data_IF_938495100716
#
_entry.id   IF_938495100716
#
_cell.length_a   1.000
_cell.length_b   1.000
_cell.length_c   1.000
_cell.angle_alpha   90.00
_cell.angle_beta   90.00
_cell.angle_gamma   90.00
#
_symmetry.space_group_name_H-M   'P 1'
#
loop_
_entity.id
_entity.type
_entity.pdbx_description
1 polymer ?
#
# COMPACT_ATOMS: atom_id res chain seq x y z
N UNK A 1 -29.17 -13.76 19.03
CA UNK A 1 -29.32 -12.38 19.21
C UNK A 1 -28.92 -11.94 17.62
N UNK A 2 -30.18 -11.28 17.18
CA UNK A 2 -30.70 -11.20 16.02
C UNK A 2 -30.27 -9.71 15.59
N UNK A 3 -29.08 -9.78 14.60
CA UNK A 3 -28.34 -8.30 13.93
C UNK A 3 -29.70 -7.15 13.17
N UNK A 4 -29.93 -6.26 13.13
CA UNK A 4 -30.93 -5.53 12.15
C UNK A 4 -31.07 -5.82 10.75
N UNK A 5 -32.14 -6.42 10.21
CA UNK A 5 -32.27 -6.29 8.65
C UNK A 5 -32.13 -5.09 8.13
N UNK A 6 -31.10 -4.53 6.89
CA UNK A 6 -31.31 -3.35 6.35
C UNK A 6 -32.62 -3.64 5.56
N UNK A 7 -33.33 -2.55 5.45
CA UNK A 7 -34.32 -2.54 4.47
C UNK A 7 -34.97 -2.51 3.06
N UNK A 8 -33.03 -2.40 2.68
CA UNK A 8 -32.59 -2.35 0.64
C UNK A 8 -32.04 -3.32 0.40
N UNK A 9 -31.71 -4.75 1.75
CA UNK A 9 -31.08 -5.91 1.27
C UNK A 9 -31.96 -6.83 0.75
N UNK A 10 -31.91 -6.63 -0.40
CA UNK A 10 -32.60 -7.59 -1.69
C UNK A 10 -31.92 -9.48 -1.84
N UNK A 11 -32.43 -9.99 -1.49
CA UNK A 11 -31.99 -11.64 -1.25
C UNK A 11 -30.67 -12.09 -1.46
N UNK A 12 -29.61 -12.26 -0.86
CA UNK A 12 -28.45 -12.91 -1.44
C UNK A 12 -28.88 -13.83 -2.08
N UNK A 13 -28.84 -14.27 -3.13
CA UNK A 13 -28.95 -15.65 -3.91
C UNK A 13 -27.92 -16.22 -4.21
N UNK A 14 -27.23 -16.41 -2.94
CA UNK A 14 -25.34 -16.60 -3.08
C UNK A 14 -25.79 -18.49 -3.08
N UNK A 15 -24.86 -19.73 -3.50
CA UNK A 15 -24.85 -20.76 -3.13
C UNK A 15 -24.31 -20.95 -1.75
N UNK A 16 -25.16 -21.78 -0.77
CA UNK A 16 -24.50 -22.44 0.63
C UNK A 16 -23.27 -23.36 0.10
N UNK A 17 -21.94 -22.12 0.67
CA UNK A 17 -20.78 -22.70 1.60
C UNK A 17 -20.51 -23.19 2.52
N UNK A 18 -19.74 -24.55 2.10
CA UNK A 18 -19.49 -25.27 3.44
C UNK A 18 -18.14 -25.25 3.81
N UNK A 19 -18.14 -24.88 5.18
CA UNK A 19 -16.75 -24.27 5.71
C UNK A 19 -16.20 -25.71 5.70
N UNK A 20 -15.66 -26.71 5.36
CA UNK A 20 -15.17 -27.57 5.08
C UNK A 20 -14.25 -27.75 3.62
N UNK A 21 -15.42 -27.15 2.49
CA UNK A 21 -14.81 -26.76 1.44
C UNK A 21 -13.77 -25.60 1.49
N UNK A 22 -13.98 -24.70 2.12
CA UNK A 22 -13.29 -23.34 2.26
C UNK A 22 -12.19 -23.96 2.72
N UNK A 23 -12.11 -24.55 3.71
CA UNK A 23 -10.39 -24.80 4.61
C UNK A 23 -9.95 -25.50 3.52
N UNK A 24 -10.60 -27.06 2.76
CA UNK A 24 -9.89 -27.59 1.78
C UNK A 24 -9.57 -26.99 0.58
N UNK A 25 -10.45 -25.88 -0.01
CA UNK A 25 -9.61 -24.66 -0.81
C UNK A 25 -8.25 -24.03 -0.51
N UNK A 26 -8.43 -23.80 1.21
CA UNK A 26 -7.10 -22.70 1.33
C UNK A 26 -5.83 -23.60 1.37
N UNK A 27 -6.22 -24.33 1.95
CA UNK A 27 -5.31 -26.09 2.47
C UNK A 27 -4.38 -26.05 0.88
N UNK A 28 -5.13 -26.37 0.24
CA UNK A 28 -4.96 -26.57 -1.04
C UNK A 28 -4.15 -25.49 -2.16
N UNK A 29 -4.38 -24.29 -1.82
CA UNK A 29 -3.68 -23.12 -2.72
C UNK A 29 -2.69 -23.04 -1.51
N UNK A 30 -2.65 -22.93 -0.40
CA UNK A 30 -1.40 -23.22 0.49
C UNK A 30 -0.14 -24.33 -0.24
N UNK A 31 -0.79 -25.29 -0.27
CA UNK A 31 0.32 -26.60 -1.08
C UNK A 31 0.64 -26.18 -2.28
N UNK A 32 -0.30 -25.75 -3.20
CA UNK A 32 0.66 -25.01 -4.69
C UNK A 32 1.37 -23.97 -4.33
N UNK A 33 1.15 -23.23 -4.00
CA UNK A 33 2.21 -22.26 -3.54
C UNK A 33 3.69 -22.67 -2.55
N UNK A 34 3.42 -23.63 -1.98
CA UNK A 34 4.26 -24.21 -1.41
C UNK A 34 5.73 -25.20 -2.67
N UNK A 35 4.99 -25.87 -3.53
CA UNK A 35 5.05 -27.08 -4.23
C UNK A 35 5.94 -26.11 -5.21
N UNK A 36 5.54 -24.84 -5.35
CA UNK A 36 6.39 -23.84 -6.91
C UNK A 36 6.32 -22.38 -6.04
N UNK A 37 7.13 -22.19 -5.42
CA UNK A 37 7.41 -20.50 -4.49
C UNK A 37 7.83 -19.46 -5.45
N UNK A 38 8.60 -20.23 -6.81
CA UNK A 38 8.81 -19.29 -7.71
C UNK A 38 7.96 -18.62 -8.60
N UNK A 39 6.92 -19.26 -8.77
CA UNK A 39 5.81 -18.85 -9.54
C UNK A 39 5.21 -17.38 -8.52
N UNK A 40 4.55 -17.65 -7.22
CA UNK A 40 4.12 -16.92 -6.30
C UNK A 40 5.47 -15.73 -6.30
N UNK A 41 6.58 -16.10 -6.49
CA UNK A 41 7.97 -15.15 -6.28
C UNK A 41 7.10 -13.88 -7.65
N UNK A 42 7.42 -14.83 -8.94
CA UNK A 42 7.35 -14.03 -10.13
C UNK A 42 6.13 -13.19 -9.88
N UNK A 43 4.83 -13.60 -9.47
CA UNK A 43 3.49 -12.91 -9.47
C UNK A 43 3.65 -11.71 -8.99
N UNK A 44 4.00 -12.14 -6.93
CA UNK A 44 4.25 -10.79 -6.42
C UNK A 44 4.99 -9.88 -6.85
N UNK A 45 6.19 -10.10 -7.19
CA UNK A 45 7.28 -9.39 -8.32
C UNK A 45 6.73 -8.63 -8.96
N UNK A 46 5.95 -8.97 -9.75
CA UNK A 46 5.35 -7.93 -11.08
C UNK A 46 4.06 -7.24 -10.09
N UNK A 47 3.24 -7.13 -9.49
CA UNK A 47 2.81 -6.59 -8.57
C UNK A 47 3.28 -5.42 -7.67
N UNK A 48 4.50 -5.73 -7.19
CA UNK A 48 5.68 -4.98 -6.82
C UNK A 48 6.35 -3.53 -7.59
N UNK A 49 6.84 -4.40 -8.87
CA UNK A 49 6.65 -3.32 -10.01
C UNK A 49 5.91 -3.04 -10.38
N UNK A 50 4.69 -3.12 -10.31
CA UNK A 50 3.73 -2.16 -10.77
C UNK A 50 3.69 -0.80 -9.31
N UNK A 51 3.56 -1.33 -8.07
CA UNK A 51 3.95 0.12 -7.51
C UNK A 51 4.90 0.68 -6.98
N UNK A 52 5.80 0.02 -7.58
CA UNK A 52 7.38 1.19 -7.41
C UNK A 52 7.64 2.01 -8.63
N UNK A 53 8.13 3.19 -8.20
CA UNK A 53 8.48 4.42 -8.48
C UNK A 53 9.37 3.88 -9.67
N UNK A 54 9.07 4.29 -11.17
CA UNK A 54 10.20 3.93 -12.21
C UNK A 54 11.42 5.00 -11.97
N UNK A 55 12.65 4.42 -13.17
CA UNK A 55 13.88 5.38 -12.90
C UNK A 55 13.65 6.98 -12.83
N UNK A 56 12.82 6.96 -13.77
CA UNK A 56 12.46 8.53 -14.23
C UNK A 56 11.49 9.05 -12.64
N UNK A 57 11.02 8.95 -12.38
CA UNK A 57 10.23 8.66 -10.92
C UNK A 57 11.04 9.34 -9.98
N UNK A 58 12.27 8.15 -9.76
CA UNK A 58 13.15 8.10 -9.03
C UNK A 58 13.85 9.66 -8.75
N UNK A 59 14.49 9.78 -9.73
CA UNK A 59 15.42 11.11 -10.19
C UNK A 59 13.95 11.96 -9.91
N UNK A 60 12.87 12.13 -10.51
CA UNK A 60 11.95 13.30 -9.83
C UNK A 60 11.96 13.28 -8.48
N UNK A 61 11.74 12.44 -7.61
CA UNK A 61 11.72 12.58 -6.29
C UNK A 61 13.00 13.10 -5.42
N UNK A 62 14.40 12.90 -6.16
CA UNK A 62 15.33 13.46 -5.66
C UNK A 62 15.64 14.77 -5.87
N UNK A 63 15.06 15.38 -7.49
CA UNK A 63 15.18 16.73 -7.81
C UNK A 63 13.92 17.36 -7.29
N UNK A 64 13.07 16.79 -6.45
CA UNK A 64 11.73 17.74 -5.49
C UNK A 64 12.69 17.93 -4.46
N UNK A 65 13.18 16.67 -3.64
CA UNK A 65 13.98 16.69 -2.57
C UNK A 65 14.68 17.92 -2.25
N UNK A 66 15.80 18.21 -3.34
CA UNK A 66 16.96 18.80 -3.25
C UNK A 66 16.16 20.40 -3.72
N UNK A 67 15.21 20.63 -4.49
CA UNK A 67 13.97 21.88 -4.72
C UNK A 67 13.63 22.32 -3.39
N UNK A 68 12.97 21.47 -2.31
CA UNK A 68 12.30 21.62 -1.04
C UNK A 68 13.43 22.08 -0.38
N UNK A 69 14.40 21.50 -0.23
CA UNK A 69 15.76 22.25 0.58
C UNK A 69 15.95 23.31 0.65
N UNK A 70 16.28 23.77 -1.01
CA UNK A 70 16.67 24.94 -1.53
C UNK A 70 15.73 25.93 -0.43
N UNK A 71 14.36 26.41 -1.36
CA UNK A 71 13.33 26.79 -0.87
C UNK A 71 12.93 26.68 0.95
N UNK A 72 13.46 25.68 1.21
CA UNK A 72 13.16 26.04 3.11
C UNK A 72 14.66 26.48 3.53
N UNK A 73 15.71 26.83 2.95
CA UNK A 73 16.83 27.64 3.13
C UNK A 73 16.67 29.29 2.72
N UNK A 74 15.79 29.20 1.31
CA UNK A 74 15.71 30.55 1.36
C UNK A 74 14.44 31.43 2.12
N UNK A 75 13.50 30.66 2.74
CA UNK A 75 12.24 30.76 3.61
C UNK A 75 13.49 31.22 4.95
N UNK A 76 14.29 30.37 5.51
CA UNK A 76 15.29 30.62 6.18
C UNK A 76 15.43 31.80 6.52
N UNK A 77 16.89 32.53 5.47
CA UNK A 77 16.93 33.39 5.08
C UNK A 77 16.39 34.57 5.25
N UNK A 78 15.00 34.73 4.56
CA UNK A 78 14.35 35.80 4.75
C UNK A 78 14.13 35.79 6.39
N UNK A 79 13.29 35.18 6.84
CA UNK A 79 13.36 34.90 8.36
C UNK A 79 14.13 35.56 9.16
N UNK A 80 15.75 35.05 8.97
CA UNK A 80 16.40 35.80 9.89
C UNK A 80 16.91 36.89 9.65
N UNK A 81 16.61 37.20 8.25
CA UNK A 81 16.97 39.35 7.88
C UNK A 81 15.92 39.54 9.15
N UNK A 82 16.13 40.16 10.35
CA UNK A 82 15.23 41.49 10.99
C UNK A 82 14.42 42.34 10.24
N UNK A 83 13.12 42.07 9.97
CA UNK A 83 12.53 43.21 9.20
C UNK A 83 12.02 44.03 9.90
N UNK A 84 13.14 44.92 9.63
CA UNK A 84 12.69 46.97 9.85
C UNK A 84 11.79 47.24 8.84
N UNK A 85 10.86 46.49 7.91
CA UNK A 85 10.47 46.52 7.10
C UNK A 85 9.09 46.37 6.82
N UNK A 86 7.44 47.23 7.39
CA UNK A 86 6.81 46.83 6.84
C UNK A 86 6.09 46.73 5.84
N UNK A 87 6.99 46.12 4.66
CA UNK A 87 7.38 45.86 3.17
C UNK A 87 6.53 44.86 2.81
N UNK A 88 5.24 45.06 2.15
CA UNK A 88 4.43 44.57 0.97
C UNK A 88 4.99 43.30 0.53
N UNK A 89 6.42 43.73 0.07
CA UNK A 89 6.89 42.85 -0.90
C UNK A 89 7.79 41.67 -0.19
N UNK A 90 8.04 42.02 0.90
CA UNK A 90 9.01 40.66 1.56
C UNK A 90 7.53 39.51 1.69
N UNK A 91 6.63 40.19 2.54
CA UNK A 91 5.20 39.42 2.60
C UNK A 91 4.70 38.65 1.21
N UNK A 92 4.81 39.27 0.42
CA UNK A 92 4.48 39.07 -1.04
C UNK A 92 5.44 38.02 -1.42
N UNK A 93 6.77 37.83 -0.93
CA UNK A 93 7.79 36.73 -1.40
C UNK A 93 7.55 35.93 -0.40
N UNK A 94 7.63 35.86 0.41
CA UNK A 94 7.38 35.30 1.44
C UNK A 94 6.22 33.93 1.20
N UNK A 95 4.88 34.54 0.94
CA UNK A 95 4.11 33.94 0.23
C UNK A 95 4.08 32.94 -1.04
N UNK A 96 4.77 33.63 -1.37
CA UNK A 96 5.41 33.03 -3.36
C UNK A 96 6.16 31.46 -2.88
N UNK A 97 7.01 31.84 -1.72
CA UNK A 97 8.22 30.16 -1.25
C UNK A 97 7.03 29.25 -0.95
N UNK A 98 6.10 29.96 -0.28
CA UNK A 98 5.41 28.90 0.49
C UNK A 98 4.34 28.55 -0.14
N UNK A 99 3.72 28.81 -1.35
CA UNK A 99 3.01 28.27 -2.44
C UNK A 99 4.01 27.50 -2.85
N UNK A 100 5.16 27.58 -3.23
CA UNK A 100 6.05 26.77 -4.02
C UNK A 100 6.24 25.58 -3.61
N UNK A 101 6.36 26.15 -2.20
CA UNK A 101 6.93 24.60 -1.60
C UNK A 101 6.51 23.65 -1.48
N UNK A 102 4.68 24.09 -1.25
CA UNK A 102 3.86 23.60 -0.98
C UNK A 102 3.28 22.54 -1.93
N UNK A 103 3.33 22.67 -3.41
CA UNK A 103 3.32 22.77 -4.99
C UNK A 103 3.96 21.32 -4.43
N UNK A 104 5.37 21.38 -4.55
CA UNK A 104 6.70 20.33 -4.10
C UNK A 104 6.27 19.18 -3.95
N UNK A 105 5.84 19.86 -2.59
CA UNK A 105 5.79 18.46 -1.27
C UNK A 105 4.69 17.51 -1.55
N UNK A 106 3.35 18.21 -2.29
CA UNK A 106 2.20 17.56 -2.68
C UNK A 106 2.99 16.51 -3.88
N UNK A 107 3.62 17.13 -4.69
CA UNK A 107 4.33 16.32 -5.75
C UNK A 107 5.09 14.89 -5.20
N UNK A 108 5.50 15.70 -4.41
CA UNK A 108 6.53 14.54 -3.15
C UNK A 108 5.57 13.55 -2.26
N UNK A 109 4.65 13.96 -1.79
CA UNK A 109 4.28 13.29 -1.21
C UNK A 109 3.22 12.20 -2.09
N UNK A 110 3.00 11.94 -3.26
CA UNK A 110 2.14 11.93 -4.23
C UNK A 110 3.27 10.03 -4.52
N UNK A 111 4.04 10.29 -5.24
CA UNK A 111 5.55 9.64 -5.23
C UNK A 111 5.89 8.65 -4.21
N UNK A 112 5.84 8.95 -2.76
CA UNK A 112 6.47 8.71 -1.30
C UNK A 112 5.25 7.60 -1.03
N UNK A 113 4.06 8.02 -1.24
CA UNK A 113 2.58 7.07 -1.24
C UNK A 113 3.19 5.94 -2.11
N UNK A 114 3.40 6.21 -3.31
CA UNK A 114 4.16 4.64 -4.25
C UNK A 114 5.09 3.52 -3.32
N UNK A 115 6.05 4.68 -3.15
CA UNK A 115 7.03 4.01 -2.63
C UNK A 115 6.71 2.76 -0.91
N UNK A 116 5.89 3.65 -0.15
CA UNK A 116 5.50 3.44 1.33
C UNK A 116 4.74 1.55 0.92
N UNK A 117 3.32 2.04 -0.76
CA UNK A 117 2.93 0.81 -1.41
C UNK A 117 3.77 0.01 -1.63
N UNK A 118 5.21 -0.30 -1.85
CA UNK A 118 5.92 -1.21 -2.59
C UNK A 118 6.59 -1.32 -1.53
N UNK A 119 6.99 -0.66 -0.20
CA UNK A 119 7.70 -1.43 0.61
C UNK A 119 6.45 -2.32 2.02
N UNK A 120 5.54 -1.83 2.00
CA UNK A 120 4.33 -3.11 2.54
C UNK A 120 3.71 -4.26 1.56
N UNK A 121 3.76 -4.35 0.27
CA UNK A 121 3.79 -5.08 -0.31
C UNK A 121 5.14 -6.11 -0.44
N UNK A 122 6.49 -5.73 0.03
CA UNK A 122 7.30 -6.37 0.25
C UNK A 122 7.74 -6.91 1.40
N UNK A 123 7.27 -6.45 2.41
CA UNK A 123 7.10 -6.69 4.27
C UNK A 123 6.39 -7.91 4.03
N UNK A 124 4.82 -8.10 3.02
CA UNK A 124 4.17 -8.84 2.94
C UNK A 124 4.42 -10.02 2.53
N UNK A 125 4.81 -10.05 1.52
CA UNK A 125 5.59 -11.29 0.63
C UNK A 125 6.74 -11.78 1.35
N UNK A 126 7.63 -11.07 2.06
CA UNK A 126 8.55 -11.47 2.86
C UNK A 126 8.02 -12.38 3.81
N UNK A 127 7.28 -11.66 5.19
CA UNK A 127 6.28 -12.70 6.01
C UNK A 127 5.37 -13.25 5.28
N UNK A 128 4.81 -13.54 4.27
CA UNK A 128 4.29 -14.81 3.57
C UNK A 128 5.33 -16.18 3.49
N UNK A 129 6.45 -15.64 2.61
CA UNK A 129 7.43 -16.94 2.77
C UNK A 129 7.72 -17.57 3.75
N UNK A 130 8.29 -16.64 4.69
CA UNK A 130 8.64 -16.88 5.90
C UNK A 130 7.78 -18.03 6.60
N UNK A 131 6.13 -17.37 6.73
CA UNK A 131 4.76 -18.53 6.56
C UNK A 131 5.49 -19.95 6.23
N UNK A 132 5.10 -19.99 5.16
CA UNK A 132 5.10 -21.03 4.11
C UNK A 132 6.85 -21.71 4.77
N UNK A 133 7.91 -21.53 4.78
CA UNK A 133 9.17 -22.26 4.91
C UNK A 133 9.11 -22.69 6.46
N UNK A 134 8.45 -21.79 7.42
CA UNK A 134 8.44 -22.22 8.65
C UNK A 134 7.21 -23.57 9.38
N UNK A 135 6.19 -23.82 7.97
CA UNK A 135 4.82 -24.66 8.08
C UNK A 135 5.72 -25.54 7.71
N UNK A 136 6.26 -27.06 8.81
CA UNK A 136 6.64 -28.25 8.41
C UNK A 136 5.53 -29.10 7.42
N UNK A 137 4.25 -29.19 8.12
CA UNK A 137 3.62 -30.20 7.75
C UNK A 137 1.68 -29.39 7.32
N UNK A 138 1.69 -28.82 6.33
CA UNK A 138 0.27 -28.25 6.39
C UNK A 138 -0.46 -29.42 5.86
N UNK A 139 -0.93 -30.36 7.11
CA UNK A 139 -1.35 -31.21 7.26
C UNK A 139 -2.83 -30.97 7.01
N UNK A 140 -2.71 -30.40 8.56
CA UNK A 140 -4.23 -29.90 9.08
C UNK A 140 -5.05 -28.36 8.95
N UNK A 141 -5.85 -28.11 8.60
CA UNK A 141 -6.41 -26.47 8.70
C UNK A 141 -5.86 -25.59 9.73
N UNK A 142 -5.31 -24.77 10.07
CA UNK A 142 -4.54 -23.37 10.85
C UNK A 142 -5.78 -22.58 11.03
N UNK A 143 -6.62 -22.03 11.58
CA UNK A 143 -7.62 -21.24 11.68
C UNK A 143 -6.61 -19.53 12.22
N UNK A 144 -5.66 -19.57 12.61
CA UNK A 144 -4.77 -18.57 12.59
C UNK A 144 -3.73 -18.33 11.69
N UNK A 145 -3.54 -19.32 10.74
CA UNK A 145 -2.77 -18.59 9.46
C UNK A 145 -3.99 -18.52 8.35
N UNK A 146 -5.23 -19.01 8.45
CA UNK A 146 -6.08 -18.50 7.57
C UNK A 146 -6.25 -16.93 8.11
N UNK A 147 -6.67 -16.45 9.39
CA UNK A 147 -7.09 -15.42 9.58
C UNK A 147 -5.74 -14.14 9.24
N UNK A 148 -4.18 -15.14 9.96
CA UNK A 148 -3.09 -14.26 9.21
C UNK A 148 -2.92 -14.08 7.56
N UNK A 149 -3.49 -14.64 6.69
CA UNK A 149 -2.69 -14.95 5.37
C UNK A 149 -4.26 -14.49 4.52
N UNK A 150 -5.33 -14.32 5.01
CA UNK A 150 -6.37 -14.13 3.85
C UNK A 150 -7.28 -13.06 4.32
N UNK A 151 -6.85 -11.58 3.63
CA UNK A 151 -7.94 -10.22 3.98
C UNK A 151 -9.47 -10.06 3.37
N UNK A 152 -9.73 -11.05 2.20
CA UNK A 152 -10.60 -10.92 1.45
C UNK A 152 -10.82 -12.49 0.45
N UNK A 153 -12.31 -12.64 1.07
CA UNK A 153 -12.87 -14.50 0.11
C UNK A 153 -13.97 -13.96 -1.10
N UNK A 154 -13.53 -13.86 -1.49
CA UNK A 154 -14.37 -13.87 -3.44
C UNK A 154 -15.46 -15.26 -3.58
N UNK A 155 -16.66 -15.12 -3.31
CA UNK A 155 -17.49 -16.20 -3.80
C UNK A 155 -17.80 -15.67 -4.88
N UNK A 156 -17.87 -16.78 -6.19
CA UNK A 156 -18.85 -16.26 -7.08
C UNK A 156 -19.55 -17.66 -7.37
N UNK A 157 -21.13 -17.75 -7.63
CA UNK A 157 -22.13 -18.54 -8.22
C UNK A 157 -21.71 -18.75 -9.45
N UNK A 158 -21.43 -20.20 -9.06
CA UNK A 158 -21.05 -21.46 -10.31
C UNK A 158 -21.79 -21.19 -11.94
N UNK A 159 -21.36 -20.79 -12.31
CA UNK A 159 -21.69 -20.16 -13.78
C UNK A 159 -21.81 -22.09 -14.44
N UNK A 160 -23.13 -21.95 -14.69
CA UNK A 160 -23.47 -23.23 -15.35
C UNK A 160 -23.40 -23.44 -16.71
#
# INVERSE_FOLDING_TARGET
MTAGRDPDFKDCKTSYVHEAHLEKAFMNILREMKDDPNTVMEEAQQVIKKASLSPPEQERLEELNAQIETIADRISDLAAKESSTNDAIYDATLRHLIYEQEILQQEQDSLEEGMQEQLYLKKQLQSFLDLLETTEELTDFDAKLFKATIERGIIYKERI
#
